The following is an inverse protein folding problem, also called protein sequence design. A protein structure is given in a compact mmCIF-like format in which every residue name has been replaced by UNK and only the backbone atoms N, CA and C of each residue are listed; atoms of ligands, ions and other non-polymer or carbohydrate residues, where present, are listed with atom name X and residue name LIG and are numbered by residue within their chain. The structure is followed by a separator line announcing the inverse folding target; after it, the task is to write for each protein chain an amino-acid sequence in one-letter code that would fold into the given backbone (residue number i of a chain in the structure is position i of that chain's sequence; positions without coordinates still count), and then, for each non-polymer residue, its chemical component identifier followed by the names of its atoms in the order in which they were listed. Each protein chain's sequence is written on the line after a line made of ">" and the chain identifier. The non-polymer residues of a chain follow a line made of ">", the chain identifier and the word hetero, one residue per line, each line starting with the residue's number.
data_IF_476193511748
#
_entry.id   IF_476193511748
#
_cell.length_a   1.000
_cell.length_b   1.000
_cell.length_c   1.000
_cell.angle_alpha   90.00
_cell.angle_beta   90.00
_cell.angle_gamma   90.00
#
_symmetry.space_group_name_H-M   'P 1'
#
loop_
_entity.id
_entity.type
_entity.pdbx_description
1 polymer ?
#
# COMPACT_ATOMS: atom_id res chain seq x y z
N UNK A 1 31.82 33.29 -47.96
CA UNK A 1 31.23 33.33 -48.77
C UNK A 1 29.72 32.93 -48.89
N UNK A 2 28.71 33.76 -48.13
CA UNK A 2 27.61 34.62 -48.85
C UNK A 2 26.72 33.95 -49.58
N UNK A 3 25.09 33.93 -48.85
CA UNK A 3 23.91 33.55 -49.17
C UNK A 3 23.33 33.47 -47.68
N UNK A 4 23.29 34.59 -47.59
CA UNK A 4 21.94 35.88 -48.30
C UNK A 4 20.69 35.74 -48.45
N UNK A 5 19.72 36.29 -47.56
CA UNK A 5 18.44 36.79 -47.70
C UNK A 5 17.03 35.73 -47.85
N UNK A 6 16.14 35.51 -47.81
CA UNK A 6 15.00 36.72 -47.38
C UNK A 6 13.79 36.06 -46.78
N UNK A 7 13.08 36.72 -45.64
CA UNK A 7 11.74 37.79 -45.36
C UNK A 7 10.83 36.30 -45.68
N UNK A 8 10.35 36.48 -44.03
CA UNK A 8 8.63 37.30 -43.78
C UNK A 8 7.20 36.09 -44.06
N UNK A 9 6.77 35.69 -43.59
CA UNK A 9 5.40 35.35 -43.90
C UNK A 9 4.90 34.11 -44.16
N UNK A 10 3.87 33.43 -43.40
CA UNK A 10 2.63 33.73 -42.69
C UNK A 10 2.37 32.95 -41.58
N UNK A 11 1.36 33.40 -40.74
CA UNK A 11 0.61 32.54 -39.58
C UNK A 11 -0.53 32.00 -40.79
N UNK A 12 -0.39 30.73 -40.20
CA UNK A 12 -2.26 29.90 -40.64
C UNK A 12 -2.46 29.13 -39.28
N UNK A 13 -2.67 29.83 -38.09
CA UNK A 13 -3.54 29.49 -37.22
C UNK A 13 -4.88 29.19 -37.86
N UNK A 14 -5.50 28.38 -37.91
CA UNK A 14 -6.64 28.25 -37.63
C UNK A 14 -7.04 26.90 -38.63
N UNK A 15 -8.25 26.07 -38.13
CA UNK A 15 -9.46 25.54 -38.75
C UNK A 15 -9.96 24.14 -38.92
N UNK A 16 -9.18 23.10 -38.95
CA UNK A 16 -9.78 21.34 -39.04
C UNK A 16 -10.67 21.34 -38.05
N UNK A 17 -10.46 20.58 -36.96
CA UNK A 17 -12.05 20.27 -36.12
C UNK A 17 -12.63 18.95 -36.73
N UNK A 18 -13.65 18.30 -35.54
CA UNK A 18 -14.15 17.29 -35.10
C UNK A 18 -13.83 16.07 -35.80
N UNK A 19 -14.80 15.28 -35.16
CA UNK A 19 -14.99 13.82 -35.50
C UNK A 19 -16.02 14.11 -36.77
N UNK A 20 -15.04 14.56 -37.97
CA UNK A 20 -15.90 15.10 -38.65
C UNK A 20 -16.56 16.07 -38.83
N UNK A 21 -15.89 17.40 -38.99
CA UNK A 21 -16.23 18.51 -39.59
C UNK A 21 -15.53 19.65 -38.60
N UNK A 22 -14.25 21.37 -39.44
CA UNK A 22 -14.53 22.21 -39.02
C UNK A 22 -14.05 22.55 -37.55
N UNK A 23 -12.76 23.50 -37.35
CA UNK A 23 -12.63 24.70 -36.12
C UNK A 23 -11.72 24.31 -35.53
N UNK A 24 -10.48 23.86 -36.13
CA UNK A 24 -9.38 23.52 -34.76
C UNK A 24 -8.47 25.27 -34.68
N UNK A 25 -7.50 24.75 -33.38
CA UNK A 25 -6.77 26.11 -33.05
C UNK A 25 -5.84 25.66 -32.69
N UNK A 26 -4.72 26.49 -32.61
CA UNK A 26 -3.41 26.54 -31.85
C UNK A 26 -3.36 27.24 -30.69
N UNK A 27 -2.74 26.32 -29.95
CA UNK A 27 -2.81 27.31 -28.34
C UNK A 27 -1.53 27.52 -28.34
N UNK A 28 -1.21 28.43 -27.67
CA UNK A 28 0.02 28.86 -27.47
C UNK A 28 1.03 27.65 -27.03
N UNK A 29 2.42 27.54 -27.20
CA UNK A 29 3.56 26.83 -25.95
C UNK A 29 3.04 27.88 -24.43
N UNK A 30 2.67 27.20 -23.64
CA UNK A 30 3.15 27.18 -22.32
C UNK A 30 4.83 26.81 -22.48
N UNK A 31 6.13 27.48 -21.86
CA UNK A 31 7.44 27.24 -21.45
C UNK A 31 7.15 26.67 -20.37
N UNK A 32 6.22 25.61 -20.57
CA UNK A 32 5.96 24.19 -19.57
C UNK A 32 7.15 23.52 -18.70
N UNK A 33 7.41 24.69 -17.64
CA UNK A 33 8.54 24.23 -16.72
C UNK A 33 7.66 22.57 -16.08
N UNK A 34 8.07 22.19 -16.30
CA UNK A 34 8.58 20.61 -16.02
C UNK A 34 8.05 20.79 -14.26
N UNK A 35 7.12 21.37 -13.77
CA UNK A 35 6.78 20.83 -12.42
C UNK A 35 6.53 19.59 -12.40
N UNK A 36 7.93 18.63 -12.55
CA UNK A 36 7.44 17.34 -12.11
C UNK A 36 6.73 16.84 -10.97
N UNK A 37 5.44 16.98 -11.29
CA UNK A 37 4.48 16.77 -10.03
C UNK A 37 4.95 15.45 -9.45
N UNK A 38 5.36 15.64 -8.29
CA UNK A 38 5.84 14.38 -7.11
C UNK A 38 4.40 13.82 -7.67
N UNK A 39 4.34 12.35 -8.06
CA UNK A 39 3.30 11.69 -7.53
C UNK A 39 2.91 10.94 -6.18
N UNK A 40 2.08 11.41 -5.03
CA UNK A 40 2.19 11.49 -3.76
C UNK A 40 0.98 9.78 -4.16
N UNK A 41 1.83 8.87 -3.47
CA UNK A 41 0.82 7.37 -3.95
C UNK A 41 0.40 6.89 -1.79
N UNK A 42 -0.65 6.07 -1.67
CA UNK A 42 -1.06 5.86 -0.67
C UNK A 42 -1.91 5.03 -0.55
N UNK A 43 -1.42 3.81 0.30
CA UNK A 43 -2.46 2.59 0.88
C UNK A 43 -3.11 2.16 2.48
N UNK A 44 -4.13 2.06 2.53
CA UNK A 44 -4.65 1.38 4.02
C UNK A 44 -4.06 0.23 4.20
N UNK A 45 -3.44 -0.27 4.79
CA UNK A 45 -2.86 -1.22 5.44
C UNK A 45 -3.76 -2.36 6.08
N UNK A 46 -3.75 -3.68 6.16
CA UNK A 46 -5.41 -4.09 7.00
C UNK A 46 -4.95 -4.24 8.57
N UNK A 47 -4.30 -3.20 9.02
CA UNK A 47 -4.62 -3.15 10.35
C UNK A 47 -5.40 -1.40 10.05
N UNK A 48 -5.62 -0.65 9.27
CA UNK A 48 -6.22 0.23 9.38
C UNK A 48 -4.76 1.60 9.37
N UNK A 49 -3.49 1.73 9.33
CA UNK A 49 -2.55 2.52 9.17
C UNK A 49 -2.13 2.26 7.68
N UNK A 50 -2.08 4.14 7.30
CA UNK A 50 -1.69 4.60 5.40
C UNK A 50 -0.30 4.56 5.60
N UNK A 51 0.40 3.94 4.68
CA UNK A 51 1.87 3.89 4.33
C UNK A 51 1.62 4.91 3.31
N UNK A 52 2.78 5.88 2.51
CA UNK A 52 2.74 6.61 1.53
C UNK A 52 4.16 7.16 0.95
N UNK A 53 4.17 7.53 -0.12
CA UNK A 53 5.64 7.86 -0.82
C UNK A 53 5.24 8.53 -1.81
N UNK A 54 5.93 9.71 -2.17
CA UNK A 54 6.04 10.57 -3.18
C UNK A 54 7.37 10.54 -4.34
N UNK A 55 6.77 10.48 -5.55
CA UNK A 55 8.40 10.42 -6.53
C UNK A 55 7.73 10.83 -7.89
N UNK A 56 8.74 10.63 -8.59
CA UNK A 56 8.10 10.03 -9.97
C UNK A 56 7.56 9.64 -11.37
N UNK A 57 7.75 8.13 -10.42
CA UNK A 57 7.16 7.22 -10.84
C UNK A 57 6.50 6.32 -9.67
N UNK A 58 5.15 5.69 -9.28
CA UNK A 58 4.28 5.47 -8.56
C UNK A 58 3.64 3.72 -9.30
N UNK A 59 4.23 2.79 -8.18
CA UNK A 59 3.16 1.71 -7.99
C UNK A 59 2.72 1.60 -6.75
N UNK A 60 1.44 1.29 -6.69
CA UNK A 60 0.43 0.56 -5.32
C UNK A 60 -0.01 -0.52 -5.40
N UNK A 61 0.17 -1.51 -4.52
CA UNK A 61 0.18 -2.58 -3.82
C UNK A 61 -1.15 -2.65 -2.68
N UNK A 62 -2.44 -2.85 -3.08
CA UNK A 62 -3.33 -2.32 -2.07
C UNK A 62 -3.07 -3.04 -1.00
N UNK A 63 -2.95 -2.44 0.01
CA UNK A 63 -2.87 -3.07 1.89
C UNK A 63 -1.39 -4.36 2.12
N UNK A 64 -0.28 -3.60 1.20
CA UNK A 64 0.80 -4.64 0.86
C UNK A 64 1.69 -3.13 1.30
N UNK A 65 1.84 -2.46 0.17
CA UNK A 65 2.98 -1.82 -0.16
C UNK A 65 3.00 -0.44 -1.15
N UNK A 66 3.43 0.58 -0.93
CA UNK A 66 3.66 1.49 -1.87
C UNK A 66 4.76 1.64 -2.35
N UNK A 67 5.27 1.70 -3.77
CA UNK A 67 6.53 2.20 -4.12
C UNK A 67 6.80 3.48 -5.06
N UNK A 68 7.67 3.82 -4.99
CA UNK A 68 7.72 5.39 -5.23
C UNK A 68 9.44 5.61 -6.19
N UNK A 69 10.05 5.69 -7.05
CA UNK A 69 11.49 5.84 -7.43
C UNK A 69 11.79 3.90 -7.16
N UNK A 70 11.29 3.21 -7.24
CA UNK A 70 12.06 2.05 -6.32
C UNK A 70 12.32 1.89 -4.66
N UNK A 71 11.51 2.85 -4.42
CA UNK A 71 11.56 2.67 -2.99
C UNK A 71 10.48 2.72 -2.16
N UNK A 72 10.12 1.05 -1.89
CA UNK A 72 8.87 0.39 -0.97
C UNK A 72 8.88 0.91 -0.09
N UNK A 73 7.46 1.64 0.52
CA UNK A 73 7.24 1.84 1.46
C UNK A 73 5.54 0.52 1.92
N UNK A 74 6.48 -0.42 2.86
CA UNK A 74 5.92 -1.58 3.03
C UNK A 74 4.66 -1.48 4.39
N UNK A 75 3.66 -2.30 4.27
CA UNK A 75 3.02 -2.04 5.34
C UNK A 75 3.31 -3.29 6.11
N UNK A 76 3.51 -2.59 7.48
CA UNK A 76 4.11 -3.38 8.94
C UNK A 76 2.57 -3.56 8.83
N UNK A 77 2.46 -5.10 9.63
CA UNK A 77 1.41 -5.90 10.32
C UNK A 77 2.79 -5.95 11.78
N UNK A 78 2.02 -5.30 12.46
CA UNK A 78 2.42 -5.27 13.89
C UNK A 78 1.38 -6.26 14.39
N UNK A 79 2.69 -7.18 15.18
CA UNK A 79 2.02 -8.44 15.27
C UNK A 79 0.89 -8.34 16.54
N UNK A 80 -0.13 -9.40 16.38
CA UNK A 80 -1.43 -8.90 17.52
C UNK A 80 -0.73 -9.02 18.85
N UNK A 81 -1.18 -7.68 20.06
CA UNK A 81 -1.11 -7.79 21.09
C UNK A 81 -0.58 -8.64 22.19
N UNK A 82 -1.73 -9.51 21.89
CA UNK A 82 -0.90 -11.00 22.68
C UNK A 82 0.32 -11.65 22.10
N UNK A 83 0.42 -11.71 20.99
CA UNK A 83 1.87 -12.31 20.42
C UNK A 83 3.11 -11.16 21.09
N UNK A 84 2.98 -10.37 21.81
CA UNK A 84 3.89 -9.51 22.51
C UNK A 84 4.23 -9.45 23.72
N UNK A 85 3.47 -10.89 24.51
CA UNK A 85 2.99 -11.15 25.93
C UNK A 85 4.33 -12.07 26.25
N UNK A 86 5.00 -12.36 27.33
CA UNK A 86 6.17 -12.99 27.32
C UNK A 86 5.51 -14.99 27.48
N UNK A 87 4.40 -14.95 27.98
CA UNK A 87 3.65 -16.26 28.20
C UNK A 87 2.15 -16.31 27.78
N UNK A 88 1.77 -15.77 26.37
CA UNK A 88 0.71 -16.13 25.82
C UNK A 88 1.57 -17.14 24.47
N UNK A 89 2.36 -17.53 24.03
CA UNK A 89 2.76 -18.35 22.92
C UNK A 89 2.16 -19.58 22.85
N UNK A 90 1.35 -20.20 21.87
CA UNK A 90 0.70 -21.55 22.44
C UNK A 90 1.73 -22.49 22.68
N UNK A 91 2.58 -22.69 22.42
CA UNK A 91 3.75 -23.55 22.62
C UNK A 91 4.15 -23.61 24.31
N UNK A 92 4.26 -22.23 24.44
CA UNK A 92 4.24 -21.94 26.28
C UNK A 92 3.36 -22.56 26.89
N UNK A 93 1.81 -22.45 26.34
CA UNK A 93 0.49 -22.32 27.11
C UNK A 93 0.36 -24.10 27.16
N UNK A 94 0.32 -24.52 25.86
CA UNK A 94 0.38 -26.07 25.23
C UNK A 94 0.88 -27.27 27.02
N UNK A 95 -0.02 -28.24 26.56
CA UNK A 95 0.45 -28.83 28.24
C UNK A 95 0.33 -28.46 29.57
N UNK A 96 0.33 -27.13 29.96
CA UNK A 96 0.16 -26.55 30.62
C UNK A 96 -1.12 -26.83 31.60
N UNK A 97 -1.27 -27.33 33.53
CA UNK A 97 -2.25 -27.44 33.78
C UNK A 97 -3.27 -26.13 33.63
N UNK A 98 -4.63 -26.59 33.93
CA UNK A 98 -5.60 -25.26 33.68
C UNK A 98 -6.71 -25.95 34.41
N UNK A 99 -7.57 -25.15 35.04
CA UNK A 99 -9.34 -25.04 35.65
C UNK A 99 -9.94 -24.17 35.11
N UNK A 100 -11.09 -24.06 35.19
CA UNK A 100 -12.01 -25.77 35.35
C UNK A 100 -12.02 -26.51 34.07
N UNK A 101 -11.27 -27.91 34.49
CA UNK A 101 -11.23 -29.02 33.18
C UNK A 101 -12.61 -28.85 32.34
N UNK A 102 -12.42 -28.81 31.13
CA UNK A 102 -13.45 -28.72 29.79
C UNK A 102 -13.73 -27.60 29.91
N UNK A 103 -13.60 -26.39 30.30
CA UNK A 103 -14.65 -25.17 29.76
C UNK A 103 -13.53 -23.67 29.79
N UNK A 104 -12.61 -24.07 30.63
CA UNK A 104 -11.91 -22.20 30.16
C UNK A 104 -11.25 -22.31 28.60
N UNK A 105 -10.73 -21.36 28.19
CA UNK A 105 -10.86 -20.69 27.50
C UNK A 105 -9.70 -19.78 27.00
N UNK A 106 -8.48 -19.67 26.54
CA UNK A 106 -8.00 -18.58 26.30
C UNK A 106 -7.08 -18.01 24.99
N UNK A 107 -6.85 -16.83 24.75
CA UNK A 107 -6.07 -16.67 23.40
C UNK A 107 -4.64 -17.25 23.24
N UNK A 108 -3.86 -17.19 22.53
CA UNK A 108 -2.87 -17.58 22.53
C UNK A 108 -2.04 -16.80 21.23
N UNK A 109 -0.54 -16.91 20.92
CA UNK A 109 -0.07 -16.50 20.04
C UNK A 109 0.89 -17.90 19.21
N UNK A 110 0.47 -18.12 17.92
CA UNK A 110 1.12 -19.14 16.80
C UNK A 110 1.25 -18.32 15.33
N UNK A 111 2.65 -18.14 15.18
CA UNK A 111 2.83 -18.00 13.88
C UNK A 111 2.96 -16.31 13.54
N UNK A 112 3.00 -15.48 14.70
CA UNK A 112 2.29 -13.99 14.82
C UNK A 112 0.86 -14.12 14.47
N UNK A 113 -0.02 -14.82 14.61
CA UNK A 113 -1.21 -14.82 14.19
C UNK A 113 -1.87 -15.09 16.07
N UNK A 114 -3.40 -14.66 15.92
CA UNK A 114 -3.99 -15.27 17.34
C UNK A 114 -4.52 -16.64 17.00
N UNK A 115 -4.03 -17.88 18.15
CA UNK A 115 -4.85 -19.08 18.29
C UNK A 115 -5.41 -19.03 19.19
N UNK A 116 -5.90 -20.13 19.53
CA UNK A 116 -6.76 -20.51 20.82
C UNK A 116 -6.26 -21.39 21.24
N UNK A 117 -6.19 -21.51 22.85
CA UNK A 117 -6.11 -22.48 23.68
C UNK A 117 -7.53 -22.96 24.24
N UNK A 118 -7.81 -24.21 24.36
CA UNK A 118 -9.33 -24.72 25.32
C UNK A 118 -8.38 -25.64 26.62
N UNK A 119 -9.36 -25.86 27.64
CA UNK A 119 -8.80 -26.59 28.43
C UNK A 119 -9.70 -28.02 28.72
N UNK A 120 -9.30 -28.88 28.06
CA UNK A 120 -9.69 -30.10 28.11
C UNK A 120 -10.16 -30.92 29.64
N UNK A 121 -10.55 -31.90 29.54
CA UNK A 121 -11.59 -32.84 30.25
C UNK A 121 -10.14 -32.93 31.45
N UNK A 122 -8.66 -33.31 30.48
CA UNK A 122 -8.08 -33.74 31.41
C UNK A 122 -7.22 -32.53 32.47
N UNK A 123 -7.92 -31.89 32.57
CA UNK A 123 -6.90 -29.91 33.01
C UNK A 123 -5.88 -29.88 32.29
N UNK A 124 -5.32 -30.16 30.87
CA UNK A 124 -3.98 -29.67 30.70
C UNK A 124 -4.83 -28.76 29.35
N UNK A 125 -4.07 -27.18 28.81
CA UNK A 125 -4.28 -26.94 27.63
C UNK A 125 -3.96 -27.44 25.84
N UNK A 126 -5.00 -27.85 25.63
CA UNK A 126 -4.70 -27.62 24.20
C UNK A 126 -4.72 -26.48 23.11
N UNK A 127 -4.18 -26.74 22.23
CA UNK A 127 -4.18 -25.34 21.38
C UNK A 127 -3.67 -25.34 19.94
N UNK A 128 -4.56 -24.60 19.27
CA UNK A 128 -4.84 -24.92 17.83
C UNK A 128 -4.40 -23.31 16.91
N UNK A 129 -4.49 -22.81 16.42
CA UNK A 129 -4.33 -21.97 15.24
C UNK A 129 -5.98 -21.64 14.89
N UNK A 130 -6.27 -20.81 15.16
CA UNK A 130 -7.70 -20.07 14.28
C UNK A 130 -8.27 -19.90 13.03
#
# INVERSE_FOLDING_TARGET
>A
MKLSLTVLSALVVSGLLACGGTGAIEAQEPLTQEESALVTCTTTCPNGTTVSCEGNTCNTYPGESVECDGFHNICFTSPPSICLQPNSACSTVAGKPCSPAGSGTRSCCINRRVGNCFCTIQGVWACSAN
#
